data_IF_130955453000
#
_entry.id   IF_130955453000
#
_cell.length_a   1.000
_cell.length_b   1.000
_cell.length_c   1.000
_cell.angle_alpha   90.00
_cell.angle_beta   90.00
_cell.angle_gamma   90.00
#
_symmetry.space_group_name_H-M   'P 1'
#
loop_
_entity.id
_entity.type
_entity.pdbx_description
1 polymer ?
#
# COMPACT_ATOMS: atom_id res chain seq x y z
N UNK A 1 -39.25 17.08 -80.64
CA UNK A 1 -39.66 16.98 -79.63
C UNK A 1 -38.79 17.15 -78.78
N UNK A 2 -38.56 18.79 -78.26
CA UNK A 2 -37.99 18.89 -77.60
C UNK A 2 -37.90 18.23 -75.54
N UNK A 3 -36.58 18.02 -75.75
CA UNK A 3 -36.01 17.29 -74.43
C UNK A 3 -36.37 18.48 -73.13
N UNK A 4 -37.15 18.51 -72.22
CA UNK A 4 -37.55 19.51 -71.29
C UNK A 4 -36.61 19.92 -70.61
N UNK A 5 -36.15 21.38 -70.31
CA UNK A 5 -35.03 22.03 -69.67
C UNK A 5 -34.87 21.10 -67.91
N UNK A 6 -35.56 20.57 -67.42
CA UNK A 6 -36.16 19.92 -66.44
C UNK A 6 -35.14 18.54 -66.71
N UNK A 7 -35.38 17.93 -67.70
CA UNK A 7 -34.63 15.98 -67.89
C UNK A 7 -32.50 16.86 -68.09
N UNK A 8 -32.80 17.81 -68.75
CA UNK A 8 -31.28 18.27 -68.81
C UNK A 8 -30.66 18.73 -67.75
N UNK A 9 -30.99 19.43 -67.04
CA UNK A 9 -30.78 19.98 -65.66
C UNK A 9 -30.69 18.24 -64.71
N UNK A 10 -31.77 17.75 -65.11
CA UNK A 10 -31.24 16.23 -64.16
C UNK A 10 -30.54 15.21 -64.65
N UNK A 11 -30.25 15.29 -65.76
CA UNK A 11 -28.78 14.55 -66.06
C UNK A 11 -27.62 15.62 -65.69
N UNK A 12 -27.59 16.46 -66.01
CA UNK A 12 -26.44 17.36 -65.34
C UNK A 12 -26.04 17.07 -64.12
N UNK A 13 -26.93 17.27 -63.06
CA UNK A 13 -26.84 16.73 -61.82
C UNK A 13 -26.43 15.26 -61.67
N UNK A 14 -26.92 14.40 -62.60
CA UNK A 14 -26.32 12.94 -62.08
C UNK A 14 -24.99 12.82 -62.89
N UNK A 15 -24.86 13.09 -63.70
CA UNK A 15 -23.16 13.31 -64.55
C UNK A 15 -22.30 14.06 -63.37
N UNK A 16 -22.88 14.86 -62.52
CA UNK A 16 -22.26 15.62 -61.65
C UNK A 16 -21.38 15.03 -60.43
N UNK A 17 -22.89 14.38 -59.97
CA UNK A 17 -22.95 13.69 -58.97
C UNK A 17 -21.95 12.12 -59.33
N UNK A 18 -22.02 11.27 -60.08
CA UNK A 18 -21.33 10.56 -60.57
C UNK A 18 -19.66 10.79 -61.10
N UNK A 19 -19.11 12.19 -61.21
CA UNK A 19 -18.07 12.66 -61.77
C UNK A 19 -17.17 12.40 -60.02
N UNK A 20 -18.51 13.27 -59.19
CA UNK A 20 -17.74 13.07 -57.73
C UNK A 20 -17.34 11.92 -57.27
N UNK A 21 -18.14 11.26 -57.16
CA UNK A 21 -18.27 9.90 -57.20
C UNK A 21 -17.02 9.02 -57.32
N UNK A 22 -16.74 9.39 -58.73
CA UNK A 22 -15.22 8.74 -59.24
C UNK A 22 -14.07 9.19 -58.53
N UNK A 23 -14.06 10.69 -58.50
CA UNK A 23 -13.12 11.37 -57.86
C UNK A 23 -13.03 10.94 -56.67
N UNK A 24 -13.79 10.77 -55.19
CA UNK A 24 -13.98 10.11 -54.36
C UNK A 24 -13.46 9.00 -54.25
N UNK A 25 -14.00 8.15 -54.83
CA UNK A 25 -12.96 6.59 -54.84
C UNK A 25 -11.79 6.58 -55.13
N UNK A 26 -10.93 7.75 -56.15
CA UNK A 26 -9.75 7.31 -56.73
C UNK A 26 -9.08 7.81 -56.02
N UNK A 27 -9.93 9.41 -55.01
CA UNK A 27 -9.20 9.86 -53.73
C UNK A 27 -8.94 8.85 -52.65
N UNK A 28 -9.96 7.77 -52.26
CA UNK A 28 -9.64 6.89 -51.41
C UNK A 28 -8.91 5.32 -51.44
N UNK A 29 -9.06 5.14 -52.51
CA UNK A 29 -7.62 4.52 -53.58
C UNK A 29 -5.89 5.02 -53.50
N UNK A 30 -5.87 6.29 -53.88
CA UNK A 30 -4.86 6.98 -53.54
C UNK A 30 -4.21 7.17 -52.14
N UNK A 31 -5.55 7.41 -51.10
CA UNK A 31 -5.28 7.66 -49.53
C UNK A 31 -4.54 6.26 -48.91
N UNK A 32 -5.29 5.02 -49.50
CA UNK A 32 -4.91 4.01 -48.92
C UNK A 32 -3.86 3.74 -49.35
N UNK A 33 -3.58 3.64 -50.50
CA UNK A 33 -2.13 3.60 -50.95
C UNK A 33 -1.12 3.82 -50.51
N UNK A 34 -1.22 4.87 -49.94
CA UNK A 34 0.08 6.21 -49.58
C UNK A 34 -0.08 5.74 -48.00
N UNK A 35 -1.04 5.14 -47.53
CA UNK A 35 -0.89 4.34 -46.40
C UNK A 35 -0.51 3.52 -46.00
N UNK A 36 -0.42 2.71 -47.10
CA UNK A 36 0.38 1.24 -46.98
C UNK A 36 1.38 1.36 -47.32
N UNK A 37 2.11 2.31 -48.18
CA UNK A 37 3.36 2.90 -48.75
C UNK A 37 4.01 3.77 -47.22
N UNK A 38 3.22 4.18 -46.57
CA UNK A 38 3.96 4.78 -45.38
C UNK A 38 4.23 3.75 -44.06
N UNK A 39 3.31 2.64 -44.04
CA UNK A 39 3.46 1.32 -43.01
C UNK A 39 4.59 0.61 -43.19
N UNK A 40 4.38 0.59 -45.09
CA UNK A 40 5.90 -0.17 -45.60
C UNK A 40 7.35 0.48 -45.05
N UNK A 41 7.33 1.38 -45.63
CA UNK A 41 8.37 2.33 -45.20
C UNK A 41 9.18 2.76 -43.39
N UNK A 42 7.82 2.74 -42.82
CA UNK A 42 8.02 2.91 -41.30
C UNK A 42 8.81 1.39 -41.01
N UNK A 43 7.84 -0.11 -41.27
CA UNK A 43 8.05 -1.17 -40.93
C UNK A 43 10.10 -0.75 -41.31
N UNK A 44 10.11 -0.67 -42.88
CA UNK A 44 11.92 -1.11 -43.22
C UNK A 44 12.28 0.02 -42.24
N UNK A 45 12.04 1.31 -41.71
CA UNK A 45 13.10 2.04 -41.09
C UNK A 45 13.08 1.10 -39.32
N UNK A 46 11.67 0.39 -39.27
CA UNK A 46 12.05 0.21 -37.90
C UNK A 46 13.21 -0.86 -37.82
N UNK A 47 13.11 -2.04 -38.81
CA UNK A 47 13.69 -3.29 -39.39
C UNK A 47 15.34 -2.38 -39.00
N UNK A 48 15.84 -1.68 -39.54
CA UNK A 48 17.04 -0.93 -39.83
C UNK A 48 17.24 -0.48 -38.43
N UNK A 49 16.84 0.22 -37.67
CA UNK A 49 16.85 0.54 -36.04
C UNK A 49 17.19 -0.91 -35.48
N UNK A 50 16.10 -1.57 -35.50
CA UNK A 50 16.41 -2.91 -34.78
C UNK A 50 18.01 -3.89 -34.86
N UNK A 51 18.07 -4.07 -36.48
CA UNK A 51 19.31 -4.75 -36.95
C UNK A 51 20.72 -3.63 -36.13
N UNK A 52 20.91 -2.21 -36.65
CA UNK A 52 21.66 -1.21 -35.65
C UNK A 52 22.26 -1.37 -34.68
N UNK A 53 21.08 -1.46 -33.98
CA UNK A 53 21.01 -1.61 -32.25
C UNK A 53 21.23 -3.09 -31.97
N UNK A 54 20.83 -4.31 -32.55
CA UNK A 54 21.99 -5.44 -32.37
C UNK A 54 23.09 -5.56 -32.61
N UNK A 55 23.86 -5.10 -34.02
CA UNK A 55 25.13 -4.60 -34.13
C UNK A 55 25.81 -3.94 -32.97
N UNK A 56 25.21 -2.52 -32.75
CA UNK A 56 26.05 -2.10 -31.82
C UNK A 56 26.24 -2.81 -30.21
N UNK A 57 24.94 -3.63 -30.20
CA UNK A 57 25.12 -4.44 -28.74
C UNK A 57 25.68 -5.42 -28.35
N UNK A 58 26.28 -6.56 -30.13
CA UNK A 58 27.36 -7.02 -30.08
C UNK A 58 28.60 -6.64 -29.91
N UNK A 59 28.98 -5.31 -30.74
CA UNK A 59 30.56 -5.08 -30.62
C UNK A 59 30.80 -4.61 -29.12
N UNK A 60 29.72 -3.95 -28.01
CA UNK A 60 29.57 -3.56 -27.26
C UNK A 60 29.71 -5.04 -26.42
N UNK A 61 29.38 -6.18 -25.96
CA UNK A 61 29.86 -7.13 -25.72
C UNK A 61 30.92 -7.71 -26.19
N UNK A 62 31.71 -7.93 -27.49
CA UNK A 62 32.80 -8.00 -27.74
C UNK A 62 34.05 -7.24 -27.43
N UNK A 63 33.54 -5.98 -27.11
CA UNK A 63 34.73 -4.94 -26.09
C UNK A 63 34.85 -5.05 -24.59
N UNK A 64 33.73 -5.45 -24.09
CA UNK A 64 33.39 -5.62 -22.94
C UNK A 64 34.19 -7.59 -22.66
N UNK A 65 34.06 -7.89 -23.46
CA UNK A 65 34.88 -9.40 -23.43
C UNK A 65 36.28 -9.60 -23.81
N UNK A 66 36.72 -8.43 -24.27
CA UNK A 66 38.41 -8.27 -24.59
C UNK A 66 38.17 -7.42 -23.23
N UNK A 67 38.28 -6.70 -22.98
CA UNK A 67 38.44 -5.64 -21.84
C UNK A 67 38.79 -6.71 -20.77
N UNK A 68 38.17 -7.49 -20.24
CA UNK A 68 38.11 -8.51 -18.98
C UNK A 68 38.73 -8.85 -18.99
N UNK A 69 39.53 -8.99 -20.18
CA UNK A 69 41.33 -10.23 -20.28
C UNK A 69 42.09 -9.31 -20.14
N UNK A 70 42.04 -7.98 -19.83
CA UNK A 70 43.29 -6.94 -19.15
C UNK A 70 43.40 -7.02 -18.01
N UNK A 71 44.58 -6.45 -17.34
CA UNK A 71 45.02 -6.38 -15.86
C UNK A 71 43.38 -5.74 -14.76
N UNK A 72 42.81 -4.85 -15.50
CA UNK A 72 41.83 -3.55 -15.04
C UNK A 72 40.70 -4.62 -14.72
N UNK A 73 40.54 -5.49 -16.14
CA UNK A 73 39.56 -6.25 -16.53
C UNK A 73 38.99 -7.56 -15.55
N UNK A 74 40.36 -7.96 -14.81
CA UNK A 74 40.57 -9.16 -13.84
C UNK A 74 40.19 -8.33 -12.79
N UNK A 75 40.84 -7.36 -12.38
CA UNK A 75 40.90 -6.63 -10.96
C UNK A 75 38.84 -6.08 -10.99
N UNK A 76 38.51 -6.52 -11.47
CA UNK A 76 36.79 -5.57 -11.87
C UNK A 76 36.30 -6.99 -11.49
N UNK A 77 36.33 -8.45 -12.42
CA UNK A 77 36.05 -9.81 -12.13
C UNK A 77 36.16 -10.19 -10.50
N UNK A 78 37.24 -9.83 -9.87
CA UNK A 78 37.62 -10.15 -8.53
C UNK A 78 36.97 -9.45 -7.76
N UNK A 79 36.79 -8.13 -7.81
CA UNK A 79 35.85 -7.28 -7.13
C UNK A 79 34.22 -7.87 -6.95
N UNK A 80 33.84 -7.61 -8.27
CA UNK A 80 32.46 -8.24 -8.60
C UNK A 80 32.47 -9.17 -7.97
N UNK A 81 32.80 -10.31 -8.20
CA UNK A 81 32.82 -11.73 -7.45
C UNK A 81 32.65 -11.37 -5.68
N UNK A 82 33.54 -10.73 -5.12
CA UNK A 82 33.47 -10.25 -3.84
C UNK A 82 32.36 -10.01 -3.27
N UNK A 83 32.16 -8.44 -4.54
CA UNK A 83 30.77 -7.25 -4.35
C UNK A 83 29.77 -8.47 -3.50
N UNK A 84 29.43 -9.42 -5.10
CA UNK A 84 28.20 -9.85 -4.71
C UNK A 84 28.10 -11.11 -3.27
N UNK A 85 29.44 -11.73 -3.32
CA UNK A 85 29.38 -12.19 -1.54
C UNK A 85 28.72 -11.86 -0.63
N UNK A 86 29.74 -10.05 -0.50
CA UNK A 86 28.71 -9.43 0.32
C UNK A 86 27.36 -8.65 0.00
N UNK A 87 26.89 -8.51 -0.86
CA UNK A 87 25.72 -8.20 -0.78
C UNK A 87 24.89 -9.62 -0.71
N UNK A 88 24.90 -10.78 -1.33
CA UNK A 88 24.66 -11.96 -0.52
C UNK A 88 24.49 -12.09 0.83
N UNK A 89 25.20 -12.38 1.64
CA UNK A 89 25.09 -12.13 2.75
C UNK A 89 24.73 -11.05 3.56
N UNK A 90 24.31 -9.79 3.53
CA UNK A 90 24.16 -8.16 3.53
C UNK A 90 22.20 -8.95 3.58
N UNK A 91 21.89 -9.35 2.37
CA UNK A 91 20.45 -9.88 1.90
C UNK A 91 20.10 -10.82 2.86
N UNK A 92 20.82 -12.11 2.97
CA UNK A 92 20.47 -13.21 3.77
C UNK A 92 20.34 -12.76 5.59
N UNK A 93 20.86 -11.99 5.97
CA UNK A 93 21.10 -11.53 7.49
C UNK A 93 19.70 -10.44 7.65
N UNK A 94 19.43 -9.57 6.47
CA UNK A 94 18.16 -8.81 6.60
C UNK A 94 16.94 -10.13 6.28
N UNK A 95 16.81 -10.78 5.86
CA UNK A 95 15.74 -12.04 5.91
C UNK A 95 15.93 -12.71 7.27
N UNK A 96 17.01 -13.09 7.81
CA UNK A 96 17.10 -13.31 9.12
C UNK A 96 16.33 -12.69 10.46
N UNK A 97 16.63 -11.23 10.03
CA UNK A 97 15.80 -10.56 11.27
C UNK A 97 14.90 -10.51 10.67
N UNK A 98 14.13 -9.94 9.59
CA UNK A 98 12.57 -10.13 9.05
C UNK A 98 11.88 -11.30 9.71
N UNK A 99 12.42 -12.77 9.79
CA UNK A 99 11.76 -13.72 9.57
C UNK A 99 11.93 -14.02 11.62
N UNK A 100 12.88 -13.46 12.25
CA UNK A 100 13.00 -13.67 13.86
C UNK A 100 12.12 -12.61 14.23
N UNK A 101 11.72 -11.85 13.63
CA UNK A 101 10.81 -10.31 13.97
C UNK A 101 9.73 -11.32 13.58
N UNK A 102 9.21 -11.73 12.66
CA UNK A 102 7.85 -12.27 12.56
C UNK A 102 7.59 -13.38 13.45
N UNK A 103 8.34 -14.63 13.38
CA UNK A 103 8.58 -15.26 14.37
C UNK A 103 7.64 -14.54 16.21
N UNK A 104 8.37 -13.32 16.18
CA UNK A 104 8.08 -12.90 17.65
C UNK A 104 7.13 -12.51 17.53
N UNK A 105 6.45 -11.49 16.32
CA UNK A 105 5.12 -10.93 16.36
C UNK A 105 4.27 -11.94 16.35
N UNK A 106 3.94 -13.61 16.00
CA UNK A 106 3.75 -14.52 16.08
C UNK A 106 3.02 -15.06 17.38
N UNK A 107 4.30 -15.25 18.06
CA UNK A 107 4.24 -16.19 19.10
C UNK A 107 3.91 -14.72 20.45
N UNK A 108 4.09 -13.04 20.56
CA UNK A 108 3.56 -12.17 21.54
C UNK A 108 2.30 -12.04 20.89
N UNK A 109 1.51 -11.57 19.78
CA UNK A 109 0.05 -11.36 19.28
C UNK A 109 -0.43 -12.54 19.12
N UNK A 110 -1.60 -12.94 19.61
CA UNK A 110 -2.19 -13.97 19.82
C UNK A 110 -3.73 -13.50 18.77
N UNK A 111 -4.24 -14.64 17.88
CA UNK A 111 -5.60 -14.58 17.53
C UNK A 111 -6.36 -13.62 17.98
N UNK A 112 -6.73 -13.73 18.81
CA UNK A 112 -7.67 -13.12 20.14
C UNK A 112 -7.21 -11.34 19.80
N UNK A 113 -6.28 -11.00 20.10
CA UNK A 113 -5.36 -9.54 20.01
C UNK A 113 -5.93 -9.19 18.58
N UNK A 114 -5.50 -9.77 17.24
CA UNK A 114 -6.33 -9.52 15.78
C UNK A 114 -7.15 -9.31 15.55
N UNK A 115 -8.10 -10.85 16.49
CA UNK A 115 -9.63 -10.00 16.59
C UNK A 115 -10.35 -9.29 17.15
N UNK A 116 -9.57 -8.70 17.97
CA UNK A 116 -9.89 -7.67 19.23
C UNK A 116 -9.56 -6.73 18.26
N UNK A 117 -8.37 -6.05 17.87
CA UNK A 117 -8.02 -4.92 16.90
C UNK A 117 -8.91 -4.91 15.72
N UNK A 118 -9.12 -5.63 15.00
CA UNK A 118 -10.02 -6.04 13.75
C UNK A 118 -11.55 -5.75 14.53
N UNK A 119 -11.77 -6.15 14.98
CA UNK A 119 -13.26 -5.26 15.93
C UNK A 119 -13.81 -4.54 16.35
N UNK A 120 -12.26 -3.93 17.08
CA UNK A 120 -11.98 -2.51 18.19
C UNK A 120 -12.62 -3.07 19.12
N UNK A 121 -13.10 -4.11 19.60
CA UNK A 121 -13.86 -4.68 20.94
C UNK A 121 -12.74 -5.77 21.56
N UNK A 122 -12.16 -5.01 22.80
CA UNK A 122 -10.90 -5.46 23.25
C UNK A 122 -11.44 -5.80 24.58
N UNK A 123 -12.45 -5.84 24.69
CA UNK A 123 -13.65 -6.10 26.15
C UNK A 123 -14.97 -6.66 25.40
N UNK A 124 -15.00 -8.16 25.83
CA UNK A 124 -16.41 -8.63 25.52
C UNK A 124 -17.82 -7.87 27.04
N UNK A 125 -17.94 -7.61 25.81
CA UNK A 125 -19.69 -7.10 25.66
C UNK A 125 -20.72 -7.89 27.04
N UNK A 126 -20.71 -7.76 28.40
CA UNK A 126 -21.59 -8.25 29.04
C UNK A 126 -23.45 -8.60 28.33
N UNK A 127 -23.86 -8.96 28.78
CA UNK A 127 -25.28 -9.70 28.89
C UNK A 127 -26.32 -8.40 28.74
N UNK A 128 -26.03 -7.67 29.96
CA UNK A 128 -26.44 -6.58 30.95
C UNK A 128 -26.21 -5.25 29.87
N UNK A 129 -25.23 -5.28 29.54
CA UNK A 129 -24.70 -4.20 28.39
C UNK A 129 -25.74 -3.87 26.94
N UNK A 130 -25.20 -5.25 26.38
CA UNK A 130 -26.12 -5.73 25.05
C UNK A 130 -27.70 -5.41 25.03
N UNK A 131 -28.30 -6.00 26.39
CA UNK A 131 -29.64 -5.76 26.87
C UNK A 131 -29.48 -3.93 26.80
N UNK A 132 -29.16 -3.38 28.06
CA UNK A 132 -29.06 -2.19 27.90
C UNK A 132 -29.53 -1.22 26.52
N UNK A 133 -28.36 -1.53 25.82
CA UNK A 133 -28.38 -0.98 24.42
C UNK A 133 -29.58 -0.84 23.68
N UNK A 134 -30.10 -2.40 23.63
CA UNK A 134 -31.46 -2.49 23.01
C UNK A 134 -32.95 -2.07 23.95
N UNK A 135 -32.53 -1.93 24.84
CA UNK A 135 -33.40 -0.68 25.36
C UNK A 135 -33.44 0.53 25.96
N UNK A 136 -32.42 0.89 25.50
CA UNK A 136 -32.14 2.50 25.27
C UNK A 136 -32.56 3.17 24.07
N UNK A 137 -32.47 2.28 23.12
CA UNK A 137 -33.18 2.62 22.03
C UNK A 137 -34.31 2.31 21.53
N UNK A 138 -34.99 1.27 22.04
CA UNK A 138 -36.58 1.30 22.36
C UNK A 138 -37.43 2.29 23.45
N UNK A 139 -36.27 2.37 24.53
CA UNK A 139 -37.14 3.21 25.41
C UNK A 139 -36.84 4.92 24.92
N UNK A 140 -35.90 5.34 23.88
CA UNK A 140 -35.91 6.65 23.45
C UNK A 140 -36.73 6.52 22.82
N UNK A 141 -37.12 5.40 21.86
CA UNK A 141 -38.46 5.68 20.73
C UNK A 141 -39.76 5.82 22.13
N UNK A 142 -39.62 4.96 22.78
CA UNK A 142 -40.83 4.94 24.13
C UNK A 142 -41.04 6.67 24.83
N UNK A 143 -40.17 7.15 25.13
CA UNK A 143 -40.00 8.60 25.38
C UNK A 143 -40.63 9.63 24.57
N UNK A 144 -39.93 9.60 23.18
CA UNK A 144 -40.05 10.10 22.34
C UNK A 144 -42.34 9.69 21.98
N UNK A 145 -42.57 8.94 22.19
CA UNK A 145 -44.21 9.02 22.00
C UNK A 145 -44.73 9.28 22.94
N UNK A 146 -44.60 8.88 24.40
CA UNK A 146 -44.90 9.34 25.78
C UNK A 146 -45.21 11.07 25.75
N UNK A 147 -44.40 11.49 25.17
CA UNK A 147 -43.55 13.33 25.06
C UNK A 147 -44.72 13.54 23.59
N UNK A 148 -45.22 13.03 23.02
CA UNK A 148 -45.70 13.10 21.74
C UNK A 148 -47.02 13.43 22.25
N UNK A 149 -47.47 12.17 23.03
CA UNK A 149 -48.74 11.75 23.47
C UNK A 149 -48.91 12.99 24.81
N UNK A 150 -48.14 13.31 25.40
CA UNK A 150 -48.30 14.45 26.08
C UNK A 150 -48.53 15.82 25.44
N UNK A 151 -47.60 16.20 24.34
CA UNK A 151 -48.02 17.16 23.65
C UNK A 151 -49.46 17.06 23.48
N UNK A 152 -49.39 15.74 22.10
CA UNK A 152 -50.77 16.07 21.54
C UNK A 152 -52.30 16.37 22.54
N UNK A 153 -52.28 15.54 23.90
CA UNK A 153 -53.72 15.48 25.04
C UNK A 153 -53.29 16.80 25.67
N UNK A 154 -52.15 17.41 25.80
CA UNK A 154 -52.30 19.06 26.12
C UNK A 154 -52.89 19.94 24.97
N UNK A 155 -52.69 19.47 24.18
CA UNK A 155 -53.71 20.44 23.04
C UNK A 155 -54.65 20.35 22.62
N UNK A 156 -55.53 19.18 22.58
CA UNK A 156 -56.60 18.89 22.94
C UNK A 156 -57.34 19.19 24.01
N UNK A 157 -56.67 18.99 25.30
CA UNK A 157 -57.25 19.46 26.57
C UNK A 157 -57.76 21.36 26.79
N UNK A 158 -56.88 21.68 26.04
CA UNK A 158 -57.26 23.28 25.66
C UNK A 158 -58.50 23.61 25.10
N UNK A 159 -59.06 22.21 24.56
CA UNK A 159 -60.37 22.44 23.66
C UNK A 159 -61.72 21.94 24.25
N UNK A 160 -61.00 20.77 25.45
CA UNK A 160 -62.06 20.03 26.29
C UNK A 160 -62.14 20.41 28.07
N UNK A 161 -62.71 20.85 28.46
CA UNK A 161 -63.05 21.11 29.88
C UNK A 161 -62.41 20.46 30.89
N UNK A 162 -62.93 18.91 30.97
CA UNK A 162 -63.29 17.86 31.86
C UNK A 162 -61.86 16.65 31.70
N UNK A 163 -61.05 16.84 31.56
CA UNK A 163 -59.75 15.62 31.54
C UNK A 163 -59.29 15.61 32.98
N UNK A 164 -59.25 14.17 33.72
CA UNK A 164 -59.18 14.42 34.80
C UNK A 164 -57.74 14.41 34.92
N UNK A 165 -57.50 15.30 36.10
CA UNK A 165 -55.62 15.46 36.32
C UNK A 165 -54.79 14.07 36.47
N UNK A 166 -55.63 13.39 37.38
CA UNK A 166 -54.90 12.59 37.48
C UNK A 166 -54.16 11.48 36.58
N UNK A 167 -54.57 11.56 35.28
CA UNK A 167 -53.74 10.85 34.21
C UNK A 167 -52.56 11.91 33.66
N UNK A 168 -52.46 12.81 34.07
CA UNK A 168 -51.26 13.74 33.85
C UNK A 168 -50.25 13.39 34.45
N UNK A 169 -49.93 12.89 35.73
CA UNK A 169 -49.31 12.67 37.17
C UNK A 169 -48.48 11.22 36.50
N UNK A 170 -49.34 10.35 36.19
CA UNK A 170 -49.05 9.29 35.60
C UNK A 170 -48.42 9.47 34.51
N UNK A 171 -48.61 9.93 33.62
CA UNK A 171 -47.22 10.34 32.08
C UNK A 171 -46.37 10.45 32.55
N UNK A 172 -46.46 11.73 33.49
CA UNK A 172 -45.01 12.49 34.04
C UNK A 172 -43.99 11.12 34.49
N UNK A 173 -44.93 10.68 35.48
CA UNK A 173 -43.85 9.51 36.25
C UNK A 173 -43.36 8.45 35.08
N UNK A 174 -43.95 7.91 34.14
CA UNK A 174 -43.81 6.90 33.38
C UNK A 174 -42.84 7.59 32.18
N UNK A 175 -42.76 9.06 32.27
CA UNK A 175 -42.14 9.67 31.20
C UNK A 175 -40.61 9.54 32.17
N UNK A 176 -40.45 9.93 33.13
CA UNK A 176 -39.23 10.28 34.10
C UNK A 176 -38.71 8.94 34.36
N UNK A 177 -39.57 7.49 34.21
CA UNK A 177 -38.81 6.61 34.45
C UNK A 177 -38.14 5.53 33.21
N UNK A 178 -38.56 6.33 32.00
CA UNK A 178 -38.38 5.73 30.97
C UNK A 178 -36.79 6.49 30.71
N UNK A 179 -37.11 7.86 31.17
CA UNK A 179 -35.87 8.74 30.81
C UNK A 179 -34.32 8.19 32.05
N UNK A 180 -34.65 7.53 33.10
CA UNK A 180 -33.69 7.19 33.49
C UNK A 180 -33.29 5.70 33.24
N UNK A 181 -33.81 4.64 32.45
CA UNK A 181 -33.76 3.50 31.87
C UNK A 181 -32.69 4.03 30.71
N UNK A 182 -32.75 5.10 30.34
CA UNK A 182 -32.18 5.79 29.25
C UNK A 182 -30.85 6.33 29.36
N UNK A 183 -31.06 6.72 30.49
CA UNK A 183 -29.77 7.55 31.12
C UNK A 183 -28.87 6.68 32.07
N UNK A 184 -29.46 5.56 32.31
CA UNK A 184 -28.61 4.28 33.15
C UNK A 184 -28.18 3.48 31.45
N UNK A 185 -28.83 3.46 30.50
CA UNK A 185 -27.95 2.37 29.30
C UNK A 185 -26.80 3.93 28.84
N UNK A 186 -27.06 4.73 28.95
CA UNK A 186 -26.00 5.67 27.90
C UNK A 186 -24.68 5.47 29.20
N UNK A 187 -24.62 5.55 30.39
CA UNK A 187 -23.90 5.70 31.38
C UNK A 187 -22.70 4.22 31.02
N UNK A 188 -23.55 2.96 30.85
CA UNK A 188 -23.39 1.69 30.80
C UNK A 188 -22.60 1.46 30.02
N UNK A 189 -23.06 1.98 28.46
CA UNK A 189 -22.35 2.17 27.12
C UNK A 189 -20.60 3.20 27.23
N UNK A 190 -21.27 4.01 27.87
CA UNK A 190 -19.91 4.98 28.35
C UNK A 190 -18.76 4.44 29.22
N UNK A 191 -19.00 3.75 30.22
CA UNK A 191 -18.03 2.79 30.96
C UNK A 191 -17.60 1.66 30.50
N UNK A 192 -18.18 1.40 29.50
CA UNK A 192 -18.07 0.17 28.90
C UNK A 192 -16.67 0.72 27.43
N UNK A 193 -17.19 1.96 27.12
CA UNK A 193 -16.12 2.35 25.89
C UNK A 193 -15.07 2.63 26.89
N UNK A 194 -15.04 3.30 27.98
CA UNK A 194 -13.71 3.77 28.89
C UNK A 194 -12.82 2.71 28.93
N UNK A 195 -13.66 1.61 29.56
CA UNK A 195 -12.93 0.61 30.02
C UNK A 195 -12.12 -0.46 28.70
N UNK A 196 -12.95 -0.57 27.53
CA UNK A 196 -12.48 -0.82 26.37
C UNK A 196 -11.48 -0.07 25.85
N UNK A 197 -11.47 1.32 25.82
CA UNK A 197 -10.59 2.15 25.58
C UNK A 197 -9.61 1.88 26.54
N UNK A 198 -9.26 1.86 27.58
CA UNK A 198 -8.29 1.59 28.70
C UNK A 198 -7.25 -0.07 28.33
N UNK A 199 -8.26 -1.15 28.09
CA UNK A 199 -7.92 -2.18 27.81
C UNK A 199 -6.88 -2.45 26.40
N UNK A 200 -7.45 -1.64 25.33
CA UNK A 200 -6.82 -1.30 24.07
C UNK A 200 -5.89 -0.67 24.46
N UNK A 201 -5.44 -0.04 25.06
CA UNK A 201 -4.11 1.03 25.69
C UNK A 201 -2.84 0.57 26.12
N UNK A 202 -3.35 -0.49 27.15
CA UNK A 202 -2.56 -1.18 28.19
C UNK A 202 -2.20 -2.11 26.90
N UNK A 203 -3.08 -2.86 25.67
CA UNK A 203 -2.22 -4.26 25.16
C UNK A 203 -1.46 -3.49 23.84
N UNK A 204 -1.68 -2.25 23.41
CA UNK A 204 -0.77 -1.79 22.74
C UNK A 204 0.65 -1.06 23.55
N UNK A 205 0.37 -0.92 24.64
CA UNK A 205 1.54 -0.53 25.83
C UNK A 205 2.31 -1.90 25.83
N UNK A 206 1.91 -2.92 25.92
CA UNK A 206 2.76 -4.45 26.06
C UNK A 206 3.49 -4.96 25.01
N UNK A 207 2.56 -4.39 23.50
CA UNK A 207 3.84 -4.58 22.63
C UNK A 207 4.43 -3.81 22.30
N UNK A 208 4.14 -2.64 22.50
CA UNK A 208 5.30 -1.31 22.76
C UNK A 208 6.58 -1.49 23.47
N UNK A 209 6.21 -2.15 24.48
CA UNK A 209 7.23 -2.68 25.60
C UNK A 209 8.23 -3.73 24.54
N UNK A 210 7.66 -4.65 24.05
CA UNK A 210 8.75 -5.64 23.47
C UNK A 210 8.63 -5.38 22.34
N UNK A 211 8.60 -4.61 21.31
CA UNK A 211 8.60 -4.66 19.88
C UNK A 211 9.14 -2.77 19.60
N UNK A 212 8.44 -1.71 20.50
CA UNK A 212 9.35 -0.59 20.09
C UNK A 212 8.40 0.41 19.58
N UNK A 213 6.82 -0.81 19.07
CA UNK A 213 5.94 -0.34 18.27
C UNK A 213 4.78 -1.22 18.61
N UNK A 214 3.43 -0.68 17.98
CA UNK A 214 2.41 -1.82 18.05
C UNK A 214 2.65 -1.91 16.27
N UNK A 215 2.69 -3.65 16.22
CA UNK A 215 2.34 -4.10 15.20
C UNK A 215 1.00 -4.24 14.39
N UNK A 216 0.53 -4.08 15.30
CA UNK A 216 -0.99 -4.09 14.65
C UNK A 216 -1.82 -2.74 14.11
N UNK A 217 -1.10 -1.93 14.53
CA UNK A 217 -1.33 -0.42 14.12
C UNK A 217 -1.20 -0.34 13.19
N UNK A 218 0.60 -0.62 13.18
CA UNK A 218 1.25 -0.18 11.37
C UNK A 218 2.11 -1.46 11.21
N UNK A 219 0.99 -2.46 10.47
CA UNK A 219 1.55 -3.78 9.63
C UNK A 219 2.69 -3.93 9.01
N UNK A 220 2.75 -2.74 8.04
CA UNK A 220 3.86 -2.65 7.15
C UNK A 220 5.38 -2.29 7.41
N UNK A 221 5.27 -1.99 8.98
CA UNK A 221 6.05 -1.42 9.24
C UNK A 221 6.99 -2.44 9.51
N UNK A 222 8.42 -2.14 9.33
CA UNK A 222 9.67 -3.16 9.40
C UNK A 222 10.37 -2.89 10.50
N UNK A 223 11.12 -3.92 11.05
CA UNK A 223 12.07 -3.59 12.61
C UNK A 223 13.24 -2.58 11.72
N UNK A 224 14.05 -1.99 12.86
CA UNK A 224 14.90 -1.16 11.99
C UNK A 224 16.31 -1.90 11.64
N UNK A 225 16.59 -1.52 10.29
CA UNK A 225 18.12 -2.22 10.22
C UNK A 225 18.90 -2.55 10.43
N UNK A 226 19.74 -4.17 10.08
CA UNK A 226 20.56 -4.27 10.96
C UNK A 226 21.49 -3.87 11.42
N UNK A 227 21.93 -3.06 10.42
CA UNK A 227 23.46 -2.51 10.31
C UNK A 227 23.36 -1.00 10.68
N UNK A 228 24.89 -0.61 10.43
CA UNK A 228 24.82 0.92 11.04
C UNK A 228 24.78 1.67 9.99
N UNK A 229 23.98 2.54 9.52
CA UNK A 229 22.96 3.18 8.53
C UNK A 229 24.34 3.41 7.35
N UNK A 230 25.46 4.04 7.77
CA UNK A 230 26.83 4.38 7.15
C UNK A 230 27.12 2.93 6.27
N UNK A 231 26.86 1.68 6.53
CA UNK A 231 27.70 0.63 6.09
C UNK A 231 26.78 -0.10 4.94
N UNK A 232 25.50 0.15 4.66
CA UNK A 232 24.52 -0.74 3.47
C UNK A 232 25.22 0.33 2.20
N UNK A 233 26.24 -0.15 1.50
CA UNK A 233 26.93 0.30 0.20
C UNK A 233 26.47 -0.65 -0.99
N UNK A 234 25.42 -2.03 -0.43
CA UNK A 234 25.07 -2.78 -1.66
C UNK A 234 24.34 -2.81 -2.79
N UNK A 235 23.21 -1.54 -2.33
CA UNK A 235 22.84 -0.52 -3.90
C UNK A 235 23.84 0.48 -4.76
N UNK A 236 24.84 1.10 -4.04
CA UNK A 236 25.94 1.16 -4.66
C UNK A 236 26.66 0.31 -5.56
N UNK A 237 27.13 -0.55 -5.00
CA UNK A 237 27.72 -1.72 -5.62
C UNK A 237 27.58 -2.30 -6.52
N UNK A 238 25.53 -2.61 -6.32
CA UNK A 238 24.94 -2.60 -7.58
C UNK A 238 25.14 -2.32 -8.84
N UNK A 239 24.44 -0.87 -8.31
CA UNK A 239 24.59 0.05 -9.42
C UNK A 239 25.88 0.34 -10.56
N UNK A 240 27.26 0.46 -9.58
CA UNK A 240 28.47 0.20 -10.03
C UNK A 240 28.68 -1.01 -10.92
N UNK A 241 28.62 -2.02 -10.84
CA UNK A 241 28.18 -3.29 -11.34
C UNK A 241 27.95 -2.97 -12.74
N UNK A 242 26.46 -3.41 -12.89
CA UNK A 242 25.44 -2.42 -13.59
C UNK A 242 26.09 -1.87 -15.06
N UNK A 243 27.12 -0.92 -14.29
CA UNK A 243 27.78 0.78 -15.27
C UNK A 243 28.69 -0.19 -15.88
N UNK A 244 29.58 -1.45 -15.42
CA UNK A 244 30.64 -1.58 -15.56
C UNK A 244 31.19 -1.67 -17.19
N UNK A 245 30.39 -2.44 -17.60
CA UNK A 245 30.34 -2.42 -19.41
C UNK A 245 30.38 -0.97 -20.13
N UNK A 246 29.76 0.16 -19.12
CA UNK A 246 29.94 1.15 -20.31
C UNK A 246 31.11 2.13 -19.70
N UNK A 247 31.71 2.10 -18.52
CA UNK A 247 32.57 2.45 -18.27
C UNK A 247 33.91 2.02 -17.92
N UNK A 248 34.04 0.91 -18.38
CA UNK A 248 35.29 0.03 -18.67
C UNK A 248 36.68 0.64 -17.03
N UNK A 249 35.73 0.18 -15.63
CA UNK A 249 36.79 0.88 -14.94
C UNK A 249 38.61 0.59 -14.67
N UNK A 250 39.06 1.50 -13.92
CA UNK A 250 40.37 0.47 -13.67
C UNK A 250 40.20 0.41 -12.26
N UNK A 251 41.45 -0.44 -12.15
CA UNK A 251 42.10 -0.97 -10.81
C UNK A 251 41.41 0.09 -9.83
N UNK A 252 42.13 1.30 -9.91
CA UNK A 252 42.21 2.74 -8.95
C UNK A 252 40.43 2.64 -8.75
N UNK A 253 39.61 3.21 -9.86
CA UNK A 253 38.18 3.19 -9.71
C UNK A 253 37.35 2.06 -8.75
N UNK A 254 38.01 0.98 -8.57
CA UNK A 254 36.91 -0.17 -8.01
C UNK A 254 36.54 0.81 -6.31
N UNK A 255 35.34 0.46 -5.98
CA UNK A 255 35.16 0.79 -5.23
C UNK A 255 35.95 0.15 -3.73
N UNK A 256 36.20 1.12 -2.80
CA UNK A 256 36.04 -0.32 -1.43
C UNK A 256 35.28 -1.44 -1.01
N UNK A 257 35.14 -2.00 -0.71
CA UNK A 257 34.15 -2.99 -0.26
C UNK A 257 34.75 -3.35 1.13
N UNK A 258 33.14 -3.44 2.21
CA UNK A 258 33.36 -3.41 3.65
C UNK A 258 32.18 -4.32 3.68
N UNK A 259 32.59 -4.98 4.97
CA UNK A 259 31.31 -5.58 5.21
C UNK A 259 30.54 -5.26 5.68
N UNK A 260 28.85 -4.94 5.85
CA UNK A 260 28.08 -3.81 6.59
C UNK A 260 28.50 -4.55 8.49
N UNK A 261 28.28 -4.09 9.32
CA UNK A 261 28.84 -4.11 10.55
C UNK A 261 27.24 -3.81 11.20
N UNK A 262 26.92 -5.34 11.68
CA UNK A 262 25.23 -5.25 12.35
C UNK A 262 25.95 -3.88 13.78
N UNK A 263 24.40 -3.11 13.59
CA UNK A 263 24.42 -2.54 14.29
C UNK A 263 24.19 -2.65 16.20
N UNK A 264 24.47 -1.79 16.93
CA UNK A 264 23.95 -2.15 18.48
C UNK A 264 22.13 -2.04 18.22
N UNK A 265 22.24 -3.26 19.49
CA UNK A 265 20.73 -3.24 19.78
C UNK A 265 20.13 -1.85 20.55
N UNK A 266 18.95 -2.08 20.03
CA UNK A 266 17.98 -0.65 20.29
C UNK A 266 17.05 -0.94 21.35
N UNK A 267 16.60 0.26 21.74
CA UNK A 267 15.00 0.18 22.24
C UNK A 267 14.24 -0.23 21.39
N UNK A 268 13.44 -1.38 21.36
CA UNK A 268 12.19 -1.93 20.52
C UNK A 268 12.67 -2.61 19.67
N UNK A 269 14.08 -3.33 19.43
CA UNK A 269 14.21 -4.71 19.08
C UNK A 269 13.70 -5.65 19.61
N UNK A 270 12.79 -6.90 18.89
CA UNK A 270 12.31 -8.05 19.61
C UNK A 270 13.14 -8.90 20.38
N UNK A 271 12.98 -9.57 20.74
CA UNK A 271 14.07 -10.40 21.67
C UNK A 271 14.68 -11.63 20.86
N UNK A 272 13.95 -12.06 19.82
CA UNK A 272 14.87 -12.84 18.91
C UNK A 272 15.80 -11.98 17.72
N UNK A 273 15.27 -10.72 17.57
CA UNK A 273 16.44 -9.61 16.67
C UNK A 273 17.13 -9.09 17.69
N UNK A 274 17.15 -8.81 18.70
CA UNK A 274 18.70 -8.85 19.79
C UNK A 274 18.99 -9.89 19.60
N UNK A 275 18.71 -11.39 19.85
CA UNK A 275 19.81 -12.70 20.44
C UNK A 275 20.69 -12.68 18.58
N UNK A 276 19.92 -12.20 17.79
CA UNK A 276 20.06 -12.46 16.59
C UNK A 276 21.77 -11.36 15.98
N UNK A 277 21.72 -9.79 16.88
CA UNK A 277 22.38 -8.78 16.53
C UNK A 277 23.54 -9.45 17.57
N UNK A 278 23.18 -9.49 18.70
CA UNK A 278 24.46 -9.90 19.60
C UNK A 278 25.08 -11.22 19.33
N UNK A 279 24.82 -12.01 18.77
CA UNK A 279 25.46 -13.16 18.06
C UNK A 279 26.25 -12.77 16.77
N UNK A 280 25.62 -12.09 15.83
CA UNK A 280 26.32 -11.34 15.40
C UNK A 280 27.75 -10.27 15.19
N UNK A 281 27.37 -9.54 16.42
CA UNK A 281 28.50 -8.94 17.26
C UNK A 281 29.48 -9.33 17.89
N UNK A 282 29.42 -10.21 18.13
CA UNK A 282 30.21 -11.58 19.14
C UNK A 282 31.02 -12.40 18.04
N UNK A 283 30.36 -12.78 17.06
CA UNK A 283 31.48 -13.71 15.66
C UNK A 283 32.26 -12.50 15.00
N UNK A 284 32.72 -11.26 15.20
CA UNK A 284 33.55 -10.64 14.62
C UNK A 284 35.08 -11.85 14.20
N UNK A 285 35.12 -11.59 13.17
CA UNK A 285 36.58 -12.29 12.95
C UNK A 285 37.58 -11.28 13.38
N UNK A 286 38.23 -11.62 14.58
CA UNK A 286 39.50 -11.34 14.73
C UNK A 286 40.47 -10.67 13.44
N UNK A 287 40.11 -9.23 13.19
CA UNK A 287 41.28 -8.62 12.01
C UNK A 287 42.55 -9.60 11.71
N UNK A 288 41.66 -9.92 10.47
CA UNK A 288 42.80 -10.51 9.25
C UNK A 288 43.71 -9.46 9.29
N UNK A 289 44.73 -9.58 9.41
CA UNK A 289 45.58 -8.63 8.68
C UNK A 289 45.91 -8.66 7.81
N UNK A 290 45.79 -7.31 7.23
CA UNK A 290 46.14 -6.89 5.78
C UNK A 290 47.80 -7.09 5.46
N UNK A 291 48.08 -8.46 4.99
CA UNK A 291 48.85 -8.48 4.57
C UNK A 291 49.14 -7.76 3.55
N UNK A 292 49.56 -6.17 3.70
CA UNK A 292 49.87 -5.08 2.48
C UNK A 292 51.27 -5.83 1.50
#
# INVERSE_FOLDING_TARGET
MAETEYQRNQRLIRESVERTEIQAEAAAVGASSAAAWAAETNHLQAQQLAVSRAALSSQERHQWAMWTQTKNGRAYIDWEKRANAIIARARARRLQVAEAFSADVAEHISEADRASHASGDWLLKSDKERVARRWGTAGGWLLVLVALFIVVNFILSLFHASAPYQWRTVLVALGVAIALVIVSAAKSDSDWTARNESTRKAAASRRFEVFGFDPLDEPERTPADWFESASDHSEYWTSFANRAEESYPTRDELPRLSEPRPRAVMPGDSPRVKALLAEWGATRPTAMHDHS
#
